data_IF_459187672941
#
_entry.id   IF_459187672941
#
_cell.length_a   1.000
_cell.length_b   1.000
_cell.length_c   1.000
_cell.angle_alpha   90.00
_cell.angle_beta   90.00
_cell.angle_gamma   90.00
#
_symmetry.space_group_name_H-M   'P 1'
#
loop_
_entity.id
_entity.type
_entity.pdbx_description
1 polymer ?
#
# COMPACT_ATOMS: atom_id res chain seq x y z
N UNK A 1 31.13 -46.21 6.16
CA UNK A 1 32.79 -46.21 6.14
C UNK A 1 33.48 -44.86 5.41
N UNK A 2 34.23 -44.30 6.30
CA UNK A 2 35.12 -43.35 5.72
C UNK A 2 35.09 -41.94 5.49
N UNK A 3 34.76 -40.61 6.24
CA UNK A 3 35.86 -40.11 7.21
C UNK A 3 36.80 -39.57 6.25
N UNK A 4 37.16 -38.42 5.78
CA UNK A 4 38.10 -37.54 5.46
C UNK A 4 38.16 -36.12 5.17
N UNK A 5 38.63 -35.63 6.62
CA UNK A 5 38.56 -33.55 6.88
C UNK A 5 40.06 -34.01 5.84
N UNK A 6 39.66 -31.92 5.91
CA UNK A 6 41.37 -31.61 5.85
C UNK A 6 41.01 -29.95 6.38
N UNK A 7 41.89 -29.73 7.00
CA UNK A 7 41.84 -28.42 8.12
C UNK A 7 43.27 -27.35 6.97
N UNK A 8 43.40 -26.46 7.52
CA UNK A 8 44.43 -25.22 7.64
C UNK A 8 44.59 -24.57 6.61
N UNK A 9 45.04 -23.30 6.24
CA UNK A 9 45.64 -22.66 7.85
C UNK A 9 46.31 -20.97 7.17
N UNK A 10 45.58 -19.83 7.84
CA UNK A 10 46.99 -18.71 8.54
C UNK A 10 47.26 -18.16 7.43
N UNK A 11 47.15 -16.53 7.59
CA UNK A 11 47.91 -16.03 7.30
C UNK A 11 47.52 -14.41 7.22
N UNK A 12 48.12 -13.79 8.24
CA UNK A 12 47.48 -12.54 9.04
C UNK A 12 49.04 -11.74 8.25
N UNK A 13 48.55 -10.41 8.12
CA UNK A 13 49.81 -9.50 8.58
C UNK A 13 49.23 -8.16 8.52
N UNK A 14 49.08 -7.20 9.57
CA UNK A 14 49.01 -6.12 9.73
C UNK A 14 50.19 -4.90 8.99
N UNK A 15 49.64 -3.45 9.24
CA UNK A 15 50.68 -2.75 9.32
C UNK A 15 49.68 -1.29 9.14
N UNK A 16 49.26 -0.33 9.53
CA UNK A 16 49.42 0.86 10.52
C UNK A 16 50.57 1.81 9.62
N UNK A 17 49.84 3.59 10.01
CA UNK A 17 50.14 4.37 9.89
C UNK A 17 49.80 5.32 8.77
N UNK A 18 49.18 6.63 8.89
CA UNK A 18 49.25 7.97 9.33
C UNK A 18 48.87 8.76 9.01
N UNK A 19 48.38 9.88 9.82
CA UNK A 19 48.71 11.34 9.63
C UNK A 19 47.95 12.10 8.29
N UNK A 20 47.26 13.16 9.13
CA UNK A 20 47.09 14.57 9.48
C UNK A 20 47.64 15.63 7.91
N UNK A 21 47.01 16.28 7.72
CA UNK A 21 47.23 17.70 7.21
C UNK A 21 46.31 18.69 6.72
N UNK A 22 45.86 19.57 7.04
CA UNK A 22 45.44 20.66 7.04
C UNK A 22 45.16 21.26 5.43
N UNK A 23 43.76 22.31 5.11
CA UNK A 23 43.57 23.21 4.31
C UNK A 23 44.36 23.78 3.17
N UNK A 24 43.37 24.27 2.65
CA UNK A 24 43.20 25.45 1.66
C UNK A 24 42.21 25.11 0.41
N UNK A 25 41.61 26.34 0.21
CA UNK A 25 40.38 26.99 -0.86
C UNK A 25 41.28 26.82 -2.49
N UNK A 26 40.49 26.76 -3.13
CA UNK A 26 40.22 27.93 -4.20
C UNK A 26 39.82 27.22 -5.61
N UNK A 27 38.18 27.84 -5.70
CA UNK A 27 37.99 28.31 -6.97
C UNK A 27 38.09 27.27 -8.30
N UNK A 28 36.43 27.10 -9.27
CA UNK A 28 36.89 26.62 -10.41
C UNK A 28 36.04 26.03 -10.56
N UNK A 29 34.65 26.77 -11.56
CA UNK A 29 33.34 26.26 -11.58
C UNK A 29 33.80 25.19 -12.56
N UNK A 30 32.52 23.88 -13.26
CA UNK A 30 32.10 23.90 -14.24
C UNK A 30 30.75 22.82 -13.68
N UNK A 31 29.59 22.91 -13.69
CA UNK A 31 28.28 22.35 -13.36
C UNK A 31 27.86 21.95 -14.94
N UNK A 32 27.63 21.01 -14.70
CA UNK A 32 26.69 19.94 -15.80
C UNK A 32 25.79 19.28 -15.16
N UNK A 33 24.89 20.30 -14.90
CA UNK A 33 23.34 19.87 -14.73
C UNK A 33 22.70 18.31 -15.33
N UNK A 34 22.65 17.34 -14.32
CA UNK A 34 22.11 16.76 -14.67
C UNK A 34 20.60 16.62 -13.84
N UNK A 35 19.41 16.55 -15.21
CA UNK A 35 18.57 16.11 -14.13
C UNK A 35 18.06 15.38 -13.25
N UNK A 36 18.24 16.02 -11.58
CA UNK A 36 17.52 14.85 -10.64
C UNK A 36 16.47 14.55 -11.04
N UNK A 37 15.73 13.19 -11.26
CA UNK A 37 14.38 13.23 -10.68
C UNK A 37 13.84 13.27 -9.21
N UNK A 38 12.92 14.51 -9.49
CA UNK A 38 12.53 14.95 -8.01
C UNK A 38 11.23 13.78 -7.55
N UNK A 39 11.84 13.01 -6.73
CA UNK A 39 11.45 12.55 -5.68
C UNK A 39 10.85 13.47 -4.99
N UNK A 40 9.58 13.39 -5.11
CA UNK A 40 8.70 14.14 -3.60
C UNK A 40 8.47 13.24 -2.44
N UNK A 41 9.56 13.69 -2.03
CA UNK A 41 9.46 13.08 -0.52
C UNK A 41 7.77 13.90 0.41
N UNK A 42 6.84 13.25 -0.27
CA UNK A 42 5.37 13.50 0.62
C UNK A 42 5.88 13.43 2.61
N UNK A 43 6.69 14.42 2.85
CA UNK A 43 6.72 14.40 4.46
C UNK A 43 5.62 14.45 4.87
N UNK A 44 5.20 12.70 5.16
CA UNK A 44 4.57 11.83 5.67
C UNK A 44 4.37 13.21 7.54
N UNK A 45 3.22 13.29 7.83
CA UNK A 45 3.12 13.86 9.00
C UNK A 45 3.76 12.57 10.01
N UNK A 46 4.46 12.82 10.73
CA UNK A 46 4.90 12.05 11.72
C UNK A 46 3.52 11.72 13.00
N UNK A 47 2.78 10.81 12.68
CA UNK A 47 1.25 10.69 13.54
C UNK A 47 1.74 11.39 14.87
N UNK A 48 0.50 12.14 15.31
CA UNK A 48 0.57 12.51 16.42
C UNK A 48 0.27 11.62 17.50
N UNK A 49 0.51 10.74 17.55
CA UNK A 49 0.33 9.28 18.61
C UNK A 49 2.05 9.13 18.94
N UNK A 50 1.99 9.10 20.72
CA UNK A 50 2.67 9.08 21.34
C UNK A 50 3.18 7.60 21.31
N UNK A 51 4.66 7.31 20.80
CA UNK A 51 5.75 6.16 20.21
C UNK A 51 6.51 5.97 21.73
N UNK A 52 5.92 4.89 22.41
CA UNK A 52 5.90 3.32 21.86
C UNK A 52 4.25 3.02 22.61
N UNK A 53 3.02 2.78 21.37
CA UNK A 53 1.38 2.67 21.74
C UNK A 53 1.57 1.75 23.01
N UNK A 54 0.91 2.53 24.27
CA UNK A 54 0.25 1.37 25.79
C UNK A 54 0.21 -0.02 24.65
N UNK A 55 0.66 -0.53 26.02
CA UNK A 55 0.16 -2.17 25.86
C UNK A 55 -1.33 -1.85 25.81
N UNK A 56 -1.85 -1.80 26.66
CA UNK A 56 -3.68 -1.78 27.02
C UNK A 56 -4.50 -0.90 25.81
N UNK A 57 -3.64 -0.73 24.99
CA UNK A 57 -4.15 0.23 23.65
C UNK A 57 -4.57 -1.09 22.57
N UNK A 58 -3.15 -1.95 23.22
CA UNK A 58 -3.17 -3.12 21.57
C UNK A 58 -4.48 -4.13 22.18
N UNK A 59 -5.62 -4.36 21.48
CA UNK A 59 -6.41 -5.47 21.37
C UNK A 59 -6.14 -6.83 20.39
N UNK A 60 -6.14 -7.78 21.47
CA UNK A 60 -5.85 -8.92 21.39
C UNK A 60 -7.08 -9.56 20.72
N UNK A 61 -7.32 -9.57 18.78
CA UNK A 61 -8.49 -10.03 18.28
C UNK A 61 -8.16 -11.96 17.92
N UNK A 62 -6.48 -12.16 17.91
CA UNK A 62 -6.53 -13.57 17.52
C UNK A 62 -4.85 -14.11 18.02
N UNK A 63 -4.53 -15.21 18.38
CA UNK A 63 -3.22 -15.58 18.69
C UNK A 63 -2.36 -14.98 17.04
N UNK A 64 -1.11 -14.91 17.56
CA UNK A 64 -0.32 -14.45 16.60
C UNK A 64 -0.21 -15.74 15.06
N UNK A 65 0.12 -15.36 14.24
CA UNK A 65 -0.33 -16.24 12.64
C UNK A 65 -1.50 -17.62 12.99
N UNK A 66 -2.51 -16.94 13.86
CA UNK A 66 -3.96 -17.53 13.32
C UNK A 66 -4.21 -17.34 12.40
N UNK A 67 -4.04 -15.75 11.33
CA UNK A 67 -4.58 -15.82 10.36
C UNK A 67 -2.94 -15.26 9.57
N UNK A 68 -2.90 -16.80 8.31
CA UNK A 68 -1.31 -17.12 7.91
C UNK A 68 -1.01 -16.26 7.10
N UNK A 69 0.20 -14.91 7.14
CA UNK A 69 0.88 -14.59 6.35
C UNK A 69 0.90 -15.12 4.86
N UNK A 70 1.16 -14.67 3.66
CA UNK A 70 1.70 -15.72 2.64
C UNK A 70 2.68 -15.32 2.69
N UNK A 71 3.90 -16.34 2.18
CA UNK A 71 5.73 -16.26 2.61
C UNK A 71 6.59 -16.52 1.28
N UNK A 72 5.35 -17.36 0.59
CA UNK A 72 6.00 -17.65 -0.79
C UNK A 72 4.95 -17.54 -1.84
N UNK A 73 4.42 -16.42 -2.20
CA UNK A 73 3.32 -16.42 -3.35
C UNK A 73 3.43 -16.86 -4.86
N UNK A 74 2.49 -17.17 -4.91
CA UNK A 74 2.48 -17.79 -6.64
C UNK A 74 1.95 -17.46 -7.41
N UNK A 75 2.32 -16.94 -8.92
CA UNK A 75 1.45 -16.01 -9.61
C UNK A 75 0.97 -16.71 -10.89
N UNK A 76 -0.18 -16.31 -11.32
CA UNK A 76 -0.36 -16.87 -13.02
C UNK A 76 -1.50 -16.03 -13.45
N UNK A 77 -1.78 -15.77 -14.86
CA UNK A 77 -2.65 -14.82 -15.90
C UNK A 77 -4.01 -15.47 -14.91
N UNK A 78 -4.45 -16.12 -14.73
CA UNK A 78 -5.49 -16.74 -13.97
C UNK A 78 -6.09 -18.11 -12.91
N UNK A 79 -6.84 -18.44 -12.07
CA UNK A 79 -6.78 -19.69 -11.38
C UNK A 79 -7.12 -20.85 -12.62
N UNK A 80 -7.42 -21.24 -13.43
CA UNK A 80 -7.81 -21.75 -14.24
C UNK A 80 -6.61 -22.84 -14.28
N UNK A 81 -6.24 -24.20 -14.27
CA UNK A 81 -5.53 -25.01 -14.67
C UNK A 81 -4.63 -25.36 -13.12
N UNK A 82 -5.05 -25.10 -11.87
CA UNK A 82 -5.08 -25.32 -10.60
C UNK A 82 -6.10 -26.42 -10.06
N UNK A 83 -5.60 -27.66 -9.93
CA UNK A 83 -6.74 -28.10 -9.17
C UNK A 83 -6.98 -28.36 -8.06
N UNK A 84 -6.37 -27.65 -7.19
CA UNK A 84 -5.95 -27.31 -5.45
C UNK A 84 -7.17 -26.13 -5.46
N UNK A 85 -7.42 -25.16 -6.51
CA UNK A 85 -8.06 -24.21 -6.29
C UNK A 85 -9.78 -24.43 -7.07
N UNK A 86 -10.49 -24.44 -6.23
CA UNK A 86 -11.90 -24.62 -6.02
C UNK A 86 -13.09 -23.44 -6.43
N UNK A 87 -12.27 -22.45 -6.75
CA UNK A 87 -12.84 -21.19 -7.29
C UNK A 87 -12.65 -20.43 -8.26
N UNK A 88 -13.67 -20.04 -9.12
CA UNK A 88 -13.24 -19.31 -10.50
C UNK A 88 -12.83 -17.82 -9.80
N UNK A 89 -11.95 -17.12 -10.47
CA UNK A 89 -11.86 -15.96 -10.57
C UNK A 89 -12.60 -14.78 -11.26
N UNK A 90 -13.13 -14.43 -11.06
CA UNK A 90 -14.60 -13.61 -11.35
C UNK A 90 -13.99 -12.37 -11.79
N UNK A 91 -14.29 -11.67 -12.50
CA UNK A 91 -13.96 -10.07 -13.12
C UNK A 91 -13.92 -9.09 -11.85
N UNK A 92 -15.74 -9.27 -11.22
CA UNK A 92 -16.11 -8.60 -10.00
C UNK A 92 -15.51 -8.43 -8.44
N UNK A 93 -14.08 -9.44 -8.88
CA UNK A 93 -13.41 -10.01 -7.79
C UNK A 93 -12.82 -8.42 -7.13
N UNK A 94 -12.87 -8.03 -6.28
CA UNK A 94 -11.85 -6.67 -5.64
C UNK A 94 -10.47 -7.55 -5.49
N UNK A 95 -9.37 -6.69 -6.20
CA UNK A 95 -8.00 -7.27 -6.19
C UNK A 95 -7.54 -5.87 -5.42
N UNK A 96 -6.32 -6.36 -4.65
CA UNK A 96 -4.96 -5.03 -4.42
C UNK A 96 -4.29 -4.95 -5.63
N UNK A 97 -4.36 -3.92 -7.01
CA UNK A 97 -3.13 -4.02 -7.66
C UNK A 97 -2.18 -2.88 -7.67
N UNK A 98 -0.87 -3.36 -8.08
CA UNK A 98 0.21 -3.08 -7.81
C UNK A 98 0.99 -3.30 -8.90
N UNK A 99 1.71 -2.02 -9.38
CA UNK A 99 2.46 -2.03 -10.77
C UNK A 99 3.60 -1.23 -10.30
N UNK A 100 4.94 -1.91 -10.67
CA UNK A 100 6.28 -1.76 -10.08
C UNK A 100 7.35 -1.82 -11.39
N UNK A 101 7.78 -0.51 -11.64
CA UNK A 101 8.95 -1.33 -12.32
C UNK A 101 8.48 -1.71 -14.09
N UNK A 102 6.96 -1.67 -13.77
CA UNK A 102 6.71 -2.49 -15.69
C UNK A 102 5.98 -3.40 -15.37
N UNK A 103 5.86 -4.42 -14.00
CA UNK A 103 5.55 -5.34 -13.59
C UNK A 103 4.05 -5.26 -12.75
N UNK A 104 2.98 -5.52 -13.34
CA UNK A 104 1.77 -5.91 -12.61
C UNK A 104 1.19 -6.89 -12.14
N UNK A 105 1.28 -6.62 -10.83
CA UNK A 105 0.42 -7.63 -10.09
C UNK A 105 -1.02 -7.56 -9.46
N UNK A 106 -1.89 -8.39 -8.96
CA UNK A 106 -3.14 -8.12 -8.61
C UNK A 106 -3.17 -9.64 -7.26
N UNK A 107 -3.57 -9.02 -6.30
CA UNK A 107 -3.57 -9.64 -4.79
C UNK A 107 -5.24 -9.80 -4.41
N UNK A 108 -6.27 -10.71 -5.11
CA UNK A 108 -7.59 -11.05 -4.71
C UNK A 108 -7.77 -10.67 -3.10
N UNK A 109 -8.87 -9.78 -2.58
CA UNK A 109 -9.54 -9.70 -1.56
C UNK A 109 -9.62 -10.75 -0.61
N UNK A 110 -10.52 -11.36 -1.79
CA UNK A 110 -10.93 -13.04 -1.62
C UNK A 110 -10.16 -13.82 -0.76
N UNK A 111 -8.73 -13.58 -1.15
CA UNK A 111 -7.28 -14.52 -0.32
C UNK A 111 -7.11 -13.60 0.53
N UNK A 112 -6.44 -12.28 0.52
CA UNK A 112 -6.19 -11.48 1.77
C UNK A 112 -7.22 -11.03 3.02
N UNK A 113 -8.71 -11.49 2.71
CA UNK A 113 -9.85 -11.59 3.86
C UNK A 113 -9.14 -12.66 4.87
N UNK A 114 -8.78 -14.10 4.28
CA UNK A 114 -7.76 -14.93 5.32
C UNK A 114 -6.52 -14.69 5.24
N UNK A 115 -5.38 -13.87 4.93
CA UNK A 115 -4.19 -14.43 5.20
C UNK A 115 -3.68 -12.76 5.62
N UNK A 116 -4.56 -11.87 4.85
CA UNK A 116 -3.92 -10.45 5.51
C UNK A 116 -2.72 -9.28 4.66
N UNK A 117 -2.03 -10.21 4.84
CA UNK A 117 -0.12 -10.13 4.20
C UNK A 117 -0.08 -11.08 3.32
N UNK A 118 0.69 -10.48 2.12
CA UNK A 118 1.40 -11.60 1.57
C UNK A 118 3.04 -10.68 1.13
N UNK A 119 4.47 -11.67 1.34
CA UNK A 119 5.20 -11.42 1.42
C UNK A 119 5.94 -11.73 0.16
N UNK A 120 5.88 -10.51 -0.73
CA UNK A 120 6.26 -10.82 -2.22
C UNK A 120 7.57 -9.84 -2.82
N UNK A 121 8.20 -10.23 -4.06
CA UNK A 121 9.20 -9.56 -4.26
C UNK A 121 9.05 -9.57 -6.09
N UNK A 122 9.14 -7.75 -6.11
CA UNK A 122 9.05 -7.59 -7.80
C UNK A 122 10.86 -7.54 -8.09
N UNK A 123 11.16 -8.14 -9.25
CA UNK A 123 12.04 -8.70 -9.47
C UNK A 123 12.98 -9.12 -8.24
N UNK A 124 14.30 -8.61 -7.55
CA UNK A 124 14.71 -8.23 -6.48
C UNK A 124 14.24 -7.62 -5.44
N UNK A 125 13.67 -6.77 -6.04
CA UNK A 125 13.16 -5.31 -4.61
C UNK A 125 11.71 -6.61 -4.21
N UNK A 126 12.00 -6.45 -2.81
CA UNK A 126 10.73 -7.12 -1.19
C UNK A 126 9.91 -6.23 -0.90
N UNK A 127 8.70 -6.75 -1.31
CA UNK A 127 7.49 -5.87 -1.24
C UNK A 127 6.56 -6.55 -0.29
N UNK A 128 5.99 -5.98 0.92
CA UNK A 128 4.81 -6.44 1.54
C UNK A 128 3.27 -6.03 0.68
N UNK A 129 2.72 -6.61 0.37
CA UNK A 129 1.16 -6.31 0.33
C UNK A 129 0.24 -6.69 1.56
N UNK A 130 -0.25 -5.73 2.24
CA UNK A 130 -1.22 -6.05 3.29
C UNK A 130 -2.80 -5.37 3.09
N UNK A 131 -3.88 -6.02 3.54
CA UNK A 131 -4.95 -5.62 3.92
C UNK A 131 -5.55 -5.51 4.94
N UNK A 132 -5.94 -4.50 5.49
CA UNK A 132 -7.00 -4.84 6.93
C UNK A 132 -8.46 -4.90 6.47
N UNK A 133 -9.01 -6.03 6.49
CA UNK A 133 -10.88 -6.46 6.21
C UNK A 133 -11.42 -5.68 6.95
N UNK A 134 -11.04 -4.88 8.33
CA UNK A 134 -11.64 -4.34 9.69
C UNK A 134 -11.68 -3.02 9.25
N UNK A 135 -10.25 -2.40 8.48
CA UNK A 135 -10.18 -0.88 8.11
C UNK A 135 -10.63 -0.92 6.50
N UNK A 136 -11.13 -1.94 5.45
CA UNK A 136 -11.03 -2.32 4.52
C UNK A 136 -9.89 -1.22 3.61
N UNK A 137 -8.84 -1.05 4.03
CA UNK A 137 -7.51 -0.71 3.72
C UNK A 137 -6.52 -1.28 3.00
N UNK A 138 -6.23 -1.50 2.34
CA UNK A 138 -5.03 -1.78 1.34
C UNK A 138 -3.38 -1.13 1.77
N UNK A 139 -2.71 -1.58 2.34
CA UNK A 139 -0.89 -0.75 2.37
C UNK A 139 0.31 -1.37 1.45
N UNK A 140 0.26 -1.14 0.55
CA UNK A 140 1.94 -1.55 -0.22
C UNK A 140 2.83 -0.83 0.34
N UNK A 141 4.12 -1.40 0.79
CA UNK A 141 5.43 -0.96 1.33
C UNK A 141 6.78 -2.34 0.47
N UNK A 142 7.73 -1.80 0.47
CA UNK A 142 9.17 -2.04 0.53
C UNK A 142 9.40 -2.42 1.85
N UNK A 143 9.30 -4.32 2.04
CA UNK A 143 9.45 -5.33 3.18
C UNK A 143 11.19 -5.30 3.93
N UNK A 144 11.35 -3.59 3.70
CA UNK A 144 13.14 -3.35 4.52
C UNK A 144 12.72 -2.72 5.46
N UNK A 145 13.48 -3.91 6.84
CA UNK A 145 13.85 -3.16 8.27
C UNK A 145 15.11 -3.19 8.58
N UNK A 146 15.43 -1.78 8.83
CA UNK A 146 16.94 -1.60 9.08
C UNK A 146 18.01 -1.90 7.70
N UNK A 147 17.50 -1.81 6.51
CA UNK A 147 17.75 -1.73 5.25
C UNK A 147 17.96 -3.42 4.84
N UNK A 148 17.08 -4.41 5.40
CA UNK A 148 17.54 -5.74 5.48
C UNK A 148 16.01 -6.22 5.05
N UNK A 149 16.12 -7.16 4.15
CA UNK A 149 15.08 -7.68 3.80
C UNK A 149 13.62 -8.61 5.19
N UNK A 150 12.81 -8.98 5.11
CA UNK A 150 12.17 -9.27 6.08
C UNK A 150 10.86 -9.53 5.87
N UNK A 151 10.02 -10.82 6.57
CA UNK A 151 8.79 -11.43 6.15
C UNK A 151 8.24 -11.05 7.39
N UNK A 152 6.54 -9.86 7.15
CA UNK A 152 5.70 -9.58 8.13
C UNK A 152 4.97 -10.73 8.03
N UNK A 153 4.36 -10.46 9.60
CA UNK A 153 3.37 -11.56 9.86
C UNK A 153 2.33 -10.92 10.57
N UNK A 154 0.87 -11.72 10.75
CA UNK A 154 0.04 -10.86 11.81
C UNK A 154 0.16 -11.04 13.30
N UNK A 155 0.39 -10.33 13.88
CA UNK A 155 0.46 -10.29 15.21
C UNK A 155 -0.39 -10.99 16.37
N UNK A 156 -1.79 -10.73 15.60
CA UNK A 156 -2.98 -11.10 16.88
C UNK A 156 -3.56 -9.80 17.38
N UNK A 157 -3.00 -9.01 17.20
CA UNK A 157 -3.10 -7.45 17.66
C UNK A 157 -3.77 -6.43 17.04
N UNK A 158 -4.58 -5.81 17.59
CA UNK A 158 -5.74 -4.82 16.75
C UNK A 158 -5.02 -3.29 17.45
N UNK A 159 -5.01 -2.01 16.87
CA UNK A 159 -5.20 -1.00 17.58
C UNK A 159 -5.70 -0.21 16.44
N UNK A 160 -6.65 0.54 17.39
CA UNK A 160 -7.77 1.17 16.63
C UNK A 160 -8.34 0.70 15.57
N UNK A 161 -8.51 -0.30 15.91
CA UNK A 161 -9.45 -1.68 14.61
C UNK A 161 -8.63 -1.94 13.59
N UNK A 162 -7.13 -1.27 13.44
CA UNK A 162 -6.12 -1.39 12.61
C UNK A 162 -5.37 -2.45 12.80
N UNK A 163 -4.82 -3.69 11.26
CA UNK A 163 -4.15 -4.43 11.58
C UNK A 163 -2.80 -4.67 12.62
N UNK A 164 -2.42 -5.00 13.39
CA UNK A 164 -0.84 -5.02 14.22
C UNK A 164 -0.37 -6.17 12.91
N UNK A 165 1.08 -5.72 12.15
CA UNK A 165 1.17 -6.76 11.88
C UNK A 165 2.85 -6.39 12.76
N UNK A 166 3.78 -7.54 12.71
CA UNK A 166 5.38 -7.97 12.78
C UNK A 166 5.85 -8.36 11.83
N UNK A 167 7.52 -7.77 12.33
CA UNK A 167 8.32 -8.53 11.26
C UNK A 167 8.88 -9.50 12.32
N UNK A 168 9.33 -10.22 11.09
CA UNK A 168 9.48 -11.64 11.65
C UNK A 168 11.76 -11.45 12.36
N UNK A 169 12.09 -10.62 11.75
CA UNK A 169 13.59 -9.94 11.96
C UNK A 169 13.40 -9.41 13.57
N UNK A 170 12.51 -8.49 14.03
CA UNK A 170 13.23 -7.72 15.25
C UNK A 170 11.83 -7.88 16.39
N UNK A 171 10.75 -8.90 15.91
CA UNK A 171 9.46 -8.46 16.44
C UNK A 171 8.88 -7.15 16.83
N UNK A 172 9.16 -6.54 16.04
CA UNK A 172 8.53 -5.00 16.27
C UNK A 172 7.37 -4.91 15.54
N UNK A 173 6.48 -3.90 16.41
CA UNK A 173 5.06 -4.41 15.91
C UNK A 173 4.89 -3.23 15.40
N UNK A 174 4.36 -3.10 14.24
CA UNK A 174 3.86 -2.27 13.09
C UNK A 174 2.09 -2.13 12.83
N UNK A 175 1.48 -1.12 13.24
CA UNK A 175 0.66 -0.23 12.15
C UNK A 175 0.28 -0.75 10.88
N UNK A 176 -0.77 -1.15 10.40
CA UNK A 176 -0.57 -1.52 8.88
C UNK A 176 -0.97 -0.02 7.97
N UNK A 177 -2.03 0.87 8.77
CA UNK A 177 -2.36 2.13 8.11
C UNK A 177 -1.29 2.79 8.38
N UNK A 178 -0.97 3.37 8.85
CA UNK A 178 0.39 3.85 9.40
C UNK A 178 1.54 3.59 8.60
N UNK A 179 1.68 2.26 8.69
CA UNK A 179 2.93 1.69 7.99
C UNK A 179 4.18 2.28 8.61
N UNK A 180 3.80 1.91 9.82
CA UNK A 180 4.77 3.05 11.11
C UNK A 180 5.11 1.89 12.24
N UNK A 181 6.22 1.56 12.57
CA UNK A 181 6.66 0.22 13.83
C UNK A 181 5.76 1.05 15.59
N UNK A 182 4.83 0.43 15.59
CA UNK A 182 4.17 0.79 17.01
C UNK A 182 5.05 0.30 18.17
N UNK A 183 5.42 -0.36 18.15
CA UNK A 183 5.90 -0.63 19.15
C UNK A 183 7.01 -1.90 19.18
N UNK A 184 8.18 -2.21 19.82
CA UNK A 184 9.75 -2.69 19.78
C UNK A 184 10.68 -2.06 19.69
N UNK A 185 11.27 -2.82 19.07
CA UNK A 185 13.57 -2.16 19.15
C UNK A 185 12.85 -1.07 17.72
N UNK A 186 12.23 -1.91 16.50
CA UNK A 186 12.11 -0.41 15.46
C UNK A 186 11.17 0.55 15.92
N UNK A 187 10.49 0.90 17.05
CA UNK A 187 9.67 1.88 17.28
C UNK A 187 10.35 3.22 16.92
N UNK A 188 8.59 3.90 15.66
CA UNK A 188 9.22 4.86 14.82
C UNK A 188 9.73 4.70 13.79
N UNK A 189 10.34 3.26 13.38
CA UNK A 189 10.67 3.28 11.77
C UNK A 189 9.40 3.60 10.72
N UNK A 190 9.47 3.96 9.63
CA UNK A 190 8.38 3.65 9.14
C UNK A 190 9.17 2.99 7.42
N UNK A 191 8.10 2.53 7.00
CA UNK A 191 8.44 1.71 5.22
C UNK A 191 7.92 2.43 4.37
N UNK A 192 8.79 2.45 3.63
CA UNK A 192 8.44 3.25 2.20
C UNK A 192 7.65 2.43 1.19
N UNK A 193 6.23 3.50 0.89
CA UNK A 193 5.34 3.02 1.03
C UNK A 193 5.23 3.12 -1.41
N UNK A 194 4.30 1.82 -1.36
CA UNK A 194 4.31 2.08 -2.69
C UNK A 194 2.52 2.37 -3.46
N UNK A 195 2.43 3.09 -4.27
CA UNK A 195 1.31 2.99 -4.78
C UNK A 195 0.73 2.25 -4.91
N UNK A 196 -0.75 1.89 -4.59
CA UNK A 196 -1.93 0.49 -4.87
C UNK A 196 -2.70 1.25 -4.76
N UNK A 197 -3.31 0.49 -5.69
CA UNK A 197 -5.06 0.66 -6.05
C UNK A 197 -6.44 -0.73 -5.39
N UNK A 198 -7.26 -0.44 -5.27
CA UNK A 198 -8.09 -1.43 -5.12
C UNK A 198 -9.11 -1.20 -6.24
N UNK A 199 -9.64 -2.18 -7.18
CA UNK A 199 -10.38 -2.22 -8.64
C UNK A 199 -11.03 -3.90 -8.39
N UNK A 200 -11.65 -3.85 -9.26
CA UNK A 200 -12.36 -5.10 -9.62
C UNK A 200 -11.44 -5.60 -10.45
N UNK A 201 -11.05 -7.00 -10.48
CA UNK A 201 -10.11 -7.41 -11.31
C UNK A 201 -9.92 -7.23 -13.31
N UNK A 202 -11.35 -7.33 -13.47
CA UNK A 202 -11.68 -6.60 -14.76
C UNK A 202 -11.10 -5.30 -14.83
N UNK A 203 -11.64 -4.67 -14.36
CA UNK A 203 -10.73 -3.29 -14.34
C UNK A 203 -9.30 -2.58 -14.74
N UNK A 204 -9.14 -3.95 -13.38
CA UNK A 204 -7.27 -4.17 -13.46
C UNK A 204 -6.65 -5.09 -14.58
N UNK A 205 -7.31 -5.98 -14.89
CA UNK A 205 -6.85 -6.54 -16.34
C UNK A 205 -7.05 -5.66 -17.39
N UNK A 206 -7.88 -5.48 -17.77
CA UNK A 206 -7.55 -3.84 -18.85
C UNK A 206 -7.18 -2.83 -18.61
N UNK A 207 -6.61 -2.51 -18.09
CA UNK A 207 -5.98 -1.38 -17.99
C UNK A 207 -4.45 -2.20 -17.65
N UNK A 208 -4.12 -3.16 -17.29
CA UNK A 208 -3.03 -4.14 -17.09
C UNK A 208 -2.95 -5.44 -17.96
N UNK A 209 -2.78 -5.63 -19.40
CA UNK A 209 -3.18 -6.92 -19.97
C UNK A 209 -2.23 -8.08 -19.70
N UNK A 210 -0.48 -7.54 -19.52
CA UNK A 210 0.07 -8.53 -19.03
C UNK A 210 0.31 -9.01 -17.65
N UNK A 211 -0.67 -8.64 -17.03
CA UNK A 211 -0.73 -8.43 -15.35
C UNK A 211 -1.12 -10.24 -14.55
N UNK A 212 0.15 -10.15 -13.37
CA UNK A 212 -0.51 -12.04 -12.89
C UNK A 212 -1.35 -11.37 -11.97
N UNK A 213 -2.06 -12.56 -11.50
CA UNK A 213 -2.53 -12.41 -9.83
C UNK A 213 -2.52 -13.72 -9.51
N UNK A 214 -2.11 -13.23 -8.14
CA UNK A 214 -1.72 -14.10 -6.87
C UNK A 214 -2.74 -15.58 -6.80
N UNK A 215 -2.25 -16.51 -6.99
CA UNK A 215 -2.96 -17.58 -6.66
C UNK A 215 -3.22 -18.45 -5.13
N UNK A 216 -4.30 -18.73 -4.91
CA UNK A 216 -4.43 -18.61 -3.36
C UNK A 216 -3.83 -20.21 -2.91
N UNK A 217 -3.54 -20.27 -1.59
CA UNK A 217 -2.81 -21.37 -1.33
C UNK A 217 -3.98 -22.81 -1.14
N UNK A 218 -3.72 -23.51 -1.35
CA UNK A 218 -2.28 -24.29 -1.04
C UNK A 218 -1.76 -24.22 -1.96
N UNK A 219 -1.31 -23.76 -3.59
CA UNK A 219 -0.43 -23.73 -4.41
C UNK A 219 0.41 -22.60 -3.61
N UNK A 220 0.17 -21.15 -3.33
CA UNK A 220 0.78 -20.71 -2.49
C UNK A 220 0.99 -21.06 -1.30
N UNK A 221 2.47 -20.68 -0.61
CA UNK A 221 2.56 -20.83 0.47
C UNK A 221 2.62 -19.81 1.89
N UNK A 222 2.97 -20.80 3.07
CA UNK A 222 2.13 -19.42 4.47
C UNK A 222 2.82 -19.37 5.25
N UNK A 223 3.14 -18.44 6.55
CA UNK A 223 4.13 -18.76 7.25
C UNK A 223 3.89 -20.08 8.03
N UNK A 224 2.64 -20.57 8.03
CA UNK A 224 1.74 -22.11 8.94
C UNK A 224 1.69 -23.26 7.56
N UNK A 225 2.55 -23.19 6.53
CA UNK A 225 2.57 -23.92 5.38
C UNK A 225 1.20 -23.58 4.44
N UNK A 226 0.76 -24.71 3.38
CA UNK A 226 -0.17 -24.38 2.65
C UNK A 226 -1.33 -25.17 3.16
N UNK A 227 -1.88 -23.94 3.96
CA UNK A 227 -3.56 -24.30 4.53
C UNK A 227 -4.01 -23.75 3.64
N UNK A 228 -5.54 -24.41 3.10
CA UNK A 228 -6.62 -24.14 2.11
C UNK A 228 -7.64 -23.00 3.10
N UNK A 229 -8.24 -22.38 2.54
CA UNK A 229 -9.60 -21.52 3.18
C UNK A 229 -11.05 -21.47 2.05
N UNK A 230 -12.05 -21.41 2.21
CA UNK A 230 -13.26 -20.87 1.29
C UNK A 230 -12.65 -19.88 0.59
N UNK A 231 -12.01 -19.64 -0.54
CA UNK A 231 -11.84 -18.23 -1.17
C UNK A 231 -13.14 -17.92 -2.04
N UNK A 232 -14.18 -18.54 -1.84
CA UNK A 232 -15.35 -18.37 -2.54
C UNK A 232 -16.42 -17.43 -1.08
N UNK A 233 -16.04 -17.40 -0.18
CA UNK A 233 -16.44 -16.73 1.05
C UNK A 233 -15.97 -15.50 1.84
N UNK A 234 -16.25 -14.69 1.54
CA UNK A 234 -15.75 -13.23 2.47
C UNK A 234 -16.67 -13.04 3.71
N UNK A 235 -15.60 -14.11 4.90
CA UNK A 235 -16.05 -13.49 6.02
C UNK A 235 -16.47 -12.42 6.80
N UNK A 236 -15.95 -11.60 5.83
CA UNK A 236 -16.64 -10.02 6.96
C UNK A 236 -17.61 -9.17 5.53
N UNK A 237 -18.30 -10.33 4.94
CA UNK A 237 -19.59 -9.85 4.31
C UNK A 237 -20.38 -8.83 5.41
N UNK A 238 -20.84 -9.76 6.27
CA UNK A 238 -22.08 -8.87 7.24
C UNK A 238 -21.25 -7.77 7.96
N UNK A 239 -19.58 -7.72 8.33
CA UNK A 239 -19.46 -6.63 8.71
C UNK A 239 -19.40 -5.29 7.84
N UNK A 240 -19.03 -5.84 6.46
CA UNK A 240 -18.91 -4.25 5.59
C UNK A 240 -20.24 -3.68 5.80
N UNK A 241 -21.69 -4.74 5.96
CA UNK A 241 -22.63 -3.86 5.80
C UNK A 241 -23.50 -3.46 6.68
N UNK A 242 -22.56 -3.67 8.44
CA UNK A 242 -22.75 -3.21 9.82
C UNK A 242 -22.46 -2.11 9.84
N UNK A 243 -22.93 -1.21 10.80
CA UNK A 243 -22.53 0.51 11.40
C UNK A 243 -21.40 -0.31 12.64
N UNK A 244 -21.41 -1.15 12.81
CA UNK A 244 -20.00 -2.00 13.72
C UNK A 244 -19.12 -1.66 13.36
N UNK A 245 -18.29 -0.93 14.26
CA UNK A 245 -16.46 -0.64 14.19
C UNK A 245 -15.71 -1.88 14.90
N UNK A 246 -14.42 -2.34 14.10
CA UNK A 246 -13.95 -3.07 14.47
C UNK A 246 -13.96 -4.78 15.41
N UNK A 247 -13.90 -5.13 15.97
CA UNK A 247 -14.28 -6.53 16.79
C UNK A 247 -14.67 -6.03 18.19
N UNK A 248 -15.28 -4.25 18.35
CA UNK A 248 -16.07 -3.91 19.44
C UNK A 248 -15.65 -3.17 20.87
N UNK A 249 -14.35 -2.53 19.94
CA UNK A 249 -13.36 -1.99 21.44
C UNK A 249 -13.47 -0.26 20.92
N UNK A 250 -13.99 0.16 19.78
CA UNK A 250 -13.92 1.40 19.71
C UNK A 250 -15.46 2.16 20.24
N UNK A 251 -14.58 2.88 21.44
CA UNK A 251 -15.79 4.00 22.59
C UNK A 251 -16.29 5.24 21.96
N UNK A 252 -15.45 5.82 21.12
CA UNK A 252 -15.55 6.70 20.07
C UNK A 252 -15.65 6.54 18.48
N UNK A 253 -16.45 7.16 17.98
CA UNK A 253 -16.71 6.69 16.25
C UNK A 253 -16.84 7.77 15.81
N UNK A 254 -16.44 8.40 14.71
CA UNK A 254 -16.88 9.57 14.11
C UNK A 254 -18.02 9.76 13.44
N UNK A 255 -18.85 9.94 13.61
CA UNK A 255 -20.31 10.31 13.22
C UNK A 255 -20.67 11.27 12.00
N UNK A 256 -19.53 12.31 11.46
CA UNK A 256 -19.81 12.81 10.29
C UNK A 256 -20.03 11.91 9.47
N UNK A 257 -19.76 10.50 8.80
CA UNK A 257 -20.47 9.83 7.69
C UNK A 257 -20.65 8.01 8.71
N UNK A 258 -21.28 7.46 7.59
CA UNK A 258 -21.22 6.02 8.09
C UNK A 258 -20.21 5.22 8.19
N UNK A 259 -19.77 4.75 9.30
CA UNK A 259 -18.24 4.39 9.37
C UNK A 259 -17.57 3.65 8.39
N UNK A 260 -18.66 2.69 7.60
CA UNK A 260 -18.08 1.81 6.42
C UNK A 260 -17.80 2.39 4.55
N UNK A 261 -18.16 3.82 5.01
CA UNK A 261 -18.24 4.66 3.88
C UNK A 261 -16.52 4.63 3.29
N UNK A 262 -16.66 4.43 2.00
CA UNK A 262 -15.37 4.17 1.10
C UNK A 262 -14.92 5.38 0.80
N UNK A 263 -13.70 5.93 1.59
CA UNK A 263 -13.26 7.62 1.27
C UNK A 263 -11.70 6.94 0.83
N UNK A 264 -11.26 7.95 -0.16
CA UNK A 264 -10.17 8.22 -0.51
C UNK A 264 -9.33 9.43 0.04
N UNK A 265 -7.90 9.26 1.41
CA UNK A 265 -7.98 10.28 1.64
C UNK A 265 -6.69 10.93 1.13
N UNK A 266 -6.19 12.51 1.46
CA UNK A 266 -4.89 12.84 0.56
C UNK A 266 -4.41 13.89 1.81
N UNK A 267 -3.57 13.67 2.16
CA UNK A 267 -2.82 14.72 3.17
C UNK A 267 -1.40 15.71 2.57
N UNK A 268 -1.65 16.52 2.77
CA UNK A 268 -0.57 18.06 1.73
C UNK A 268 -0.30 18.86 2.96
N UNK A 269 0.64 19.12 3.53
CA UNK A 269 1.12 20.56 3.48
C UNK A 269 -0.02 20.60 5.43
N UNK A 270 -0.01 19.63 6.29
CA UNK A 270 -0.73 19.60 7.27
C UNK A 270 -2.44 19.57 7.31
N UNK A 271 -2.55 19.43 6.10
CA UNK A 271 -4.15 19.77 5.77
C UNK A 271 -4.81 18.13 5.52
N UNK A 272 -5.50 17.48 5.68
CA UNK A 272 -5.95 15.79 5.48
C UNK A 272 -7.53 16.29 5.06
N UNK A 273 -7.79 15.70 3.87
CA UNK A 273 -9.03 15.68 3.12
C UNK A 273 -9.65 13.99 2.71
N UNK A 274 -10.40 13.84 2.84
CA UNK A 274 -11.34 12.65 2.45
C UNK A 274 -12.29 13.17 1.82
N UNK A 275 -12.06 12.05 0.86
CA UNK A 275 -13.02 12.11 -0.92
C UNK A 275 -14.42 11.17 -0.48
N UNK A 276 -15.33 11.16 -0.17
CA UNK A 276 -16.09 9.40 -0.14
C UNK A 276 -16.66 9.67 -1.66
N UNK A 277 -16.73 8.43 -1.70
CA UNK A 277 -17.28 7.37 -3.19
C UNK A 277 -17.65 8.01 -3.70
N UNK A 278 -19.30 8.43 -2.65
CA UNK A 278 -20.64 8.58 -3.99
C UNK A 278 -20.68 10.21 -3.60
N UNK A 279 -19.65 10.89 -3.02
CA UNK A 279 -19.36 12.64 -3.40
C UNK A 279 -18.91 12.32 -4.83
N UNK A 280 -17.38 11.88 -4.82
CA UNK A 280 -16.51 11.52 -6.20
C UNK A 280 -17.58 10.86 -7.55
N UNK A 281 -18.17 9.90 -7.25
CA UNK A 281 -19.20 9.80 -8.22
C UNK A 281 -20.44 10.59 -8.34
N UNK A 282 -20.97 11.35 -7.83
CA UNK A 282 -21.98 12.49 -8.03
C UNK A 282 -20.94 13.77 -8.84
N UNK A 283 -19.81 13.97 -8.02
CA UNK A 283 -19.05 14.98 -9.07
C UNK A 283 -18.63 14.62 -10.72
N UNK A 284 -18.12 13.40 -10.74
CA UNK A 284 -17.57 12.58 -12.25
C UNK A 284 -16.42 12.63 -11.87
N UNK A 285 -15.85 14.16 -11.67
CA UNK A 285 -14.31 15.04 -11.42
C UNK A 285 -14.28 15.88 -10.59
N UNK A 286 -13.48 15.64 -9.71
CA UNK A 286 -13.19 16.46 -8.89
C UNK A 286 -11.77 17.04 -8.83
N UNK A 287 -11.58 18.48 -9.31
CA UNK A 287 -10.07 18.72 -9.45
C UNK A 287 -10.23 20.13 -8.17
N UNK A 288 -9.35 19.75 -7.16
CA UNK A 288 -9.52 20.44 -5.79
C UNK A 288 -7.90 20.68 -5.52
N UNK A 289 -7.78 20.96 -4.33
CA UNK A 289 -6.51 21.58 -3.81
C UNK A 289 -6.20 20.95 -2.28
N UNK A 290 -5.51 20.73 -2.02
CA UNK A 290 -5.51 19.67 -0.30
C UNK A 290 -3.88 20.33 0.06
N UNK A 291 -4.23 21.47 0.99
CA UNK A 291 -3.12 22.36 1.39
C UNK A 291 -2.38 22.93 0.16
N UNK A 292 -1.09 23.03 -0.34
CA UNK A 292 -0.65 23.19 -1.67
C UNK A 292 -0.59 22.56 -2.75
N UNK A 293 -1.38 21.13 -2.33
CA UNK A 293 -1.38 20.20 -3.40
C UNK A 293 -2.18 20.07 -4.31
N UNK A 294 -2.46 20.52 -5.50
CA UNK A 294 -3.40 20.67 -6.64
C UNK A 294 -3.87 18.91 -6.99
N UNK A 295 -4.87 18.57 -6.70
CA UNK A 295 -5.22 16.92 -6.83
C UNK A 295 -6.78 17.00 -7.62
N UNK A 296 -6.90 16.12 -8.81
CA UNK A 296 -7.74 15.42 -9.13
C UNK A 296 -8.24 14.15 -8.85
N UNK A 297 -9.23 14.05 -8.11
CA UNK A 297 -10.24 13.03 -7.58
C UNK A 297 -11.28 12.31 -8.52
N UNK A 298 -10.99 11.48 -8.86
CA UNK A 298 -12.12 10.70 -10.17
C UNK A 298 -12.73 9.17 -9.17
N UNK A 299 -13.62 8.95 -9.40
CA UNK A 299 -14.15 6.87 -9.66
C UNK A 299 -14.55 6.17 -10.58
N UNK A 300 -14.05 4.96 -11.11
CA UNK A 300 -14.74 4.04 -12.21
C UNK A 300 -16.40 4.34 -11.91
N UNK A 301 -16.78 3.72 -12.91
CA UNK A 301 -17.83 3.01 -12.77
C UNK A 301 -18.46 1.91 -11.72
N UNK A 302 -17.45 1.15 -11.57
CA UNK A 302 -17.36 -0.03 -10.65
C UNK A 302 -16.92 0.42 -8.80
N UNK A 303 -16.34 1.62 -8.77
CA UNK A 303 -16.36 1.70 -7.61
C UNK A 303 -14.65 1.84 -7.28
N UNK A 304 -14.06 1.76 -8.24
CA UNK A 304 -12.31 2.47 -7.87
C UNK A 304 -12.24 3.66 -7.85
N UNK A 305 -11.60 4.20 -6.58
CA UNK A 305 -11.18 5.65 -6.60
C UNK A 305 -9.56 5.81 -6.33
N UNK A 306 -9.60 6.85 -7.77
CA UNK A 306 -8.56 7.22 -7.87
C UNK A 306 -8.31 8.74 -7.47
N UNK A 307 -6.72 8.82 -7.54
CA UNK A 307 -6.37 10.18 -6.87
C UNK A 307 -4.62 10.37 -7.47
N UNK A 308 -4.70 11.89 -8.29
CA UNK A 308 -3.66 12.36 -8.88
C UNK A 308 -3.00 13.32 -8.63
N UNK A 309 -2.33 13.95 -8.55
CA UNK A 309 -1.50 15.13 -8.57
C UNK A 309 -2.07 16.12 -10.09
N UNK A 310 -2.58 17.33 -10.19
CA UNK A 310 -2.69 17.62 -11.18
C UNK A 310 -2.29 18.71 -12.01
N UNK A 311 -0.83 18.05 -11.89
CA UNK A 311 0.34 19.11 -12.74
C UNK A 311 0.50 18.37 -13.81
N UNK A 312 0.83 18.92 -14.75
CA UNK A 312 1.46 18.60 -16.00
C UNK A 312 2.29 19.84 -16.83
N UNK A 313 3.09 19.25 -17.06
CA UNK A 313 4.71 20.08 -17.64
C UNK A 313 4.60 21.29 -16.65
N UNK A 314 4.51 21.36 -14.93
CA UNK A 314 4.51 22.34 -14.29
C UNK A 314 3.45 23.10 -13.72
N UNK A 315 2.23 23.17 -14.73
CA UNK A 315 1.44 23.66 -15.13
C UNK A 315 0.41 22.78 -14.11
N UNK A 316 -0.62 23.75 -13.09
CA UNK A 316 -1.97 23.20 -13.07
C UNK A 316 -3.33 22.88 -14.05
N UNK A 317 -3.31 21.49 -14.00
CA UNK A 317 -4.52 21.14 -15.49
C UNK A 317 -5.58 21.09 -14.47
N UNK A 318 -6.61 21.40 -15.52
CA UNK A 318 -8.18 21.19 -15.14
C UNK A 318 -8.51 19.70 -16.14
N UNK A 319 -8.91 18.85 -14.99
CA UNK A 319 -9.28 17.80 -15.91
C UNK A 319 -10.80 17.31 -15.93
N UNK A 320 -11.64 16.82 -16.86
CA UNK A 320 -12.55 16.86 -17.54
C UNK A 320 -12.71 14.95 -17.41
N UNK A 321 -13.86 14.74 -17.58
CA UNK A 321 -14.45 12.92 -18.06
C UNK A 321 -14.92 13.00 -19.00
N UNK A 322 -14.16 11.99 -19.51
CA UNK A 322 -14.57 11.36 -21.23
C UNK A 322 -14.69 9.85 -20.83
N UNK A 323 -15.89 9.26 -20.98
CA UNK A 323 -16.16 8.00 -20.70
C UNK A 323 -15.78 7.21 -19.39
N UNK A 324 -14.63 6.36 -19.64
CA UNK A 324 -13.86 5.73 -18.53
C UNK A 324 -12.57 6.25 -18.54
N UNK A 325 -12.11 7.24 -19.39
CA UNK A 325 -11.04 8.53 -19.30
C UNK A 325 -10.90 9.67 -18.77
N UNK A 326 -9.97 9.92 -17.82
CA UNK A 326 -10.07 11.48 -18.13
C UNK A 326 -9.15 12.61 -19.04
N UNK A 327 -9.54 13.52 -19.21
CA UNK A 327 -9.11 14.44 -20.30
C UNK A 327 -8.42 15.63 -19.62
N UNK A 328 -7.21 16.15 -20.27
CA UNK A 328 -6.43 17.35 -19.46
C UNK A 328 -5.52 17.85 -20.47
N UNK A 329 -4.83 18.57 -20.59
CA UNK A 329 -4.00 19.25 -21.59
C UNK A 329 -3.60 18.61 -23.15
N UNK A 330 -4.94 18.52 -23.80
CA UNK A 330 -4.89 17.94 -24.97
C UNK A 330 -4.58 15.86 -25.16
N UNK A 331 -4.71 16.02 -24.20
CA UNK A 331 -4.98 14.47 -23.74
C UNK A 331 -6.03 13.60 -23.26
N UNK A 332 -5.84 12.44 -23.64
CA UNK A 332 -6.96 11.15 -22.37
C UNK A 332 -5.89 10.31 -21.65
N UNK A 333 -6.36 9.81 -20.35
CA UNK A 333 -5.29 9.45 -19.97
C UNK A 333 -6.28 8.63 -19.31
N UNK A 334 -5.87 7.39 -19.23
CA UNK A 334 -6.59 6.01 -17.92
C UNK A 334 -7.09 6.50 -16.53
N UNK A 335 -7.45 6.14 -16.30
CA UNK A 335 -8.54 6.32 -14.77
C UNK A 335 -7.75 5.82 -13.85
N UNK A 336 -7.30 4.64 -14.42
CA UNK A 336 -6.89 3.39 -12.62
C UNK A 336 -5.10 3.82 -12.88
N UNK A 337 -4.92 3.76 -14.30
CA UNK A 337 -3.35 3.87 -14.40
C UNK A 337 -2.35 5.54 -14.37
N UNK A 338 -3.56 6.13 -14.43
CA UNK A 338 -3.07 8.14 -14.90
C UNK A 338 -2.27 7.87 -15.99
N UNK A 339 -2.21 6.71 -16.96
CA UNK A 339 -1.08 6.71 -18.58
C UNK A 339 -1.68 7.55 -19.19
N UNK A 340 -1.19 8.78 -20.01
CA UNK A 340 -1.76 9.27 -21.26
C UNK A 340 -1.78 8.17 -22.53
N UNK A 341 -3.04 7.74 -22.85
CA UNK A 341 -3.70 7.47 -24.08
C UNK A 341 -3.26 7.41 -24.98
N UNK A 342 -3.34 8.86 -25.48
CA UNK A 342 -2.52 9.79 -26.77
C UNK A 342 -2.40 11.05 -26.25
N UNK A 343 -2.40 12.19 -27.54
CA UNK A 343 -2.45 13.55 -27.21
C UNK A 343 -0.84 13.71 -27.11
N UNK A 344 -0.69 15.23 -26.84
CA UNK A 344 1.01 15.42 -26.56
C UNK A 344 1.62 14.88 -25.46
N UNK A 345 0.91 13.95 -24.57
CA UNK A 345 1.58 13.53 -23.38
C UNK A 345 1.11 12.03 -23.61
N UNK A 346 1.18 11.45 -24.47
CA UNK A 346 0.98 9.55 -24.93
C UNK A 346 1.99 9.16 -24.12
N UNK A 347 2.17 8.28 -23.67
CA UNK A 347 2.97 7.21 -22.55
C UNK A 347 3.53 8.25 -21.51
N UNK A 348 3.11 9.07 -21.14
CA UNK A 348 3.62 9.75 -19.87
C UNK A 348 2.47 9.45 -18.64
N UNK A 349 2.66 9.17 -17.20
CA UNK A 349 2.05 8.74 -16.37
C UNK A 349 1.78 9.95 -15.04
N UNK A 350 0.86 10.15 -15.01
CA UNK A 350 0.07 10.92 -13.80
C UNK A 350 0.61 10.90 -12.03
N UNK A 351 1.59 11.62 -11.54
CA UNK A 351 1.80 10.97 -9.90
C UNK A 351 0.87 11.09 -9.10
N UNK A 352 1.03 9.68 -8.41
CA UNK A 352 -0.60 9.26 -7.40
C UNK A 352 -0.47 10.72 -6.53
N UNK A 353 -1.78 11.05 -5.64
CA UNK A 353 -1.83 12.61 -5.22
C UNK A 353 -1.78 11.10 -3.64
N UNK A 354 -1.97 10.16 -3.83
CA UNK A 354 -2.00 9.38 -2.11
C UNK A 354 -1.24 7.83 -2.06
N UNK A 355 -0.48 7.60 -1.34
CA UNK A 355 0.35 6.66 -1.11
C UNK A 355 -0.18 5.45 -0.66
N UNK A 356 -1.85 5.11 0.09
CA UNK A 356 -2.91 4.10 0.49
C UNK A 356 -3.95 4.26 -0.38
N UNK A 357 -3.89 2.82 -0.05
CA UNK A 357 -5.67 2.58 -1.25
C UNK A 357 -6.90 3.44 -0.74
N UNK A 358 -8.02 3.60 -1.04
CA UNK A 358 -8.83 3.79 -0.17
C UNK A 358 -9.57 2.87 1.08
N UNK A 359 -10.18 3.60 1.88
CA UNK A 359 -10.29 3.06 3.05
C UNK A 359 -11.78 3.31 3.77
N UNK A 360 -11.79 2.50 4.62
CA UNK A 360 -13.31 2.95 5.24
C UNK A 360 -13.26 3.86 6.28
N UNK A 361 -14.18 4.84 6.15
CA UNK A 361 -14.27 6.07 6.96
C UNK A 361 -13.84 6.42 8.31
N UNK A 362 -14.36 5.40 9.41
CA UNK A 362 -13.52 5.69 10.73
C UNK A 362 -12.19 5.17 11.12
N UNK A 363 -11.77 3.98 9.49
CA UNK A 363 -10.57 4.03 10.14
C UNK A 363 -9.44 5.59 9.31
N UNK A 364 -10.25 6.05 8.65
CA UNK A 364 -9.35 7.43 8.21
C UNK A 364 -9.58 8.27 8.67
N UNK A 365 -10.82 8.42 9.31
CA UNK A 365 -10.88 9.62 10.78
C UNK A 365 -9.73 9.33 12.33
N UNK A 366 -10.04 8.18 12.59
CA UNK A 366 -9.37 7.92 13.45
C UNK A 366 -7.87 8.17 13.54
N UNK A 367 -6.97 8.23 12.41
CA UNK A 367 -5.80 8.37 11.85
C UNK A 367 -5.70 10.35 11.96
N UNK A 368 -6.76 10.77 11.49
CA UNK A 368 -6.93 11.88 10.75
C UNK A 368 -7.87 12.71 11.31
N UNK A 369 -7.97 12.61 13.11
CA UNK A 369 -8.97 13.20 13.53
C UNK A 369 -9.66 14.84 12.96
N UNK A 370 -8.51 15.64 12.39
CA UNK A 370 -8.94 16.70 12.03
C UNK A 370 -8.95 17.27 10.43
N UNK A 371 -9.55 15.81 9.91
CA UNK A 371 -9.46 15.52 8.31
C UNK A 371 -11.12 16.56 8.00
N UNK A 372 -10.91 17.28 6.80
CA UNK A 372 -11.79 17.66 6.56
C UNK A 372 -12.64 16.97 4.96
N UNK A 373 -14.07 17.12 4.57
CA UNK A 373 -14.66 16.13 3.96
C UNK A 373 -15.24 16.86 2.78
N UNK A 374 -14.69 16.45 1.38
CA UNK A 374 -15.15 16.91 0.47
C UNK A 374 -16.69 17.31 0.13
N UNK A 375 -17.29 17.80 -0.07
CA UNK A 375 -18.96 17.94 -0.39
C UNK A 375 -19.38 18.33 1.31
N UNK A 376 -18.42 18.52 2.09
CA UNK A 376 -19.37 19.42 3.09
C UNK A 376 -18.71 20.49 3.68
#
# INVERSE_FOLDING_TARGET
MNRRRFLAALGATSALAGCLGNNQSADGADSTDTPGTAGGSNATRTSSFDLPVPKDELRRGAPKDAIPAITAPVFSDDWSGFDEVNVTLEDSFEVVGVELDGIARAYPLAILNWHEIANDAFDDRPVVVTYCPLCGSAVVADRLVAGEPTNFGVSGYLWMSDLVMYDVRTESLWSQVLATAIRGERTGDTLSLIPSTISTWGEWKASHPDTEVLVPPPVSDTIRGRQSRSYDVNPYSSYRQSGRVGIGFNDEVDERMHPKTSVIGITAGGVARAYPLDAVKNAGVVNDTVGELPVVVASSTDGTLVAYVRRIDGSVAEFERDGSALVAAGSRWDLLTGRALDGSHEGATLTRANDRSPMFWFAWADFNPDTEIYGR
#
